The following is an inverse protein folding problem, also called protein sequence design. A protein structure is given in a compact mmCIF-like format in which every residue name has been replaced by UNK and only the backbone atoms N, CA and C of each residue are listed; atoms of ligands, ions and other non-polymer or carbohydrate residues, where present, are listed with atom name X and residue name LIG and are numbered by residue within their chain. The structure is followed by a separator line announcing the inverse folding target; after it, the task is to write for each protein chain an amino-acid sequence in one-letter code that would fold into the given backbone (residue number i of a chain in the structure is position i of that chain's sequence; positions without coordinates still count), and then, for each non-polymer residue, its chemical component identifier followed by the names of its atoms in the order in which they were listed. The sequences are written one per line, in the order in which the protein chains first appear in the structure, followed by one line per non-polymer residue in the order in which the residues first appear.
data_IF_406192630639
#
_entry.id   IF_406192630639
#
_cell.length_a   1.000
_cell.length_b   1.000
_cell.length_c   1.000
_cell.angle_alpha   90.00
_cell.angle_beta   90.00
_cell.angle_gamma   90.00
#
_symmetry.space_group_name_H-M   'P 1'
#
loop_
_entity.id
_entity.type
_entity.pdbx_description
1 polymer ?
#
# COMPACT_ATOMS: atom_id res chain seq x y z
N UNK A 1 -20.81 12.51 -9.82
CA UNK A 1 -19.91 12.51 -9.72
C UNK A 1 -19.24 12.62 -7.86
N UNK A 2 -18.38 11.62 -8.17
CA UNK A 2 -17.99 11.22 -7.14
C UNK A 2 -16.60 12.05 -5.99
N UNK A 3 -16.61 12.61 -5.35
CA UNK A 3 -15.15 13.55 -4.73
C UNK A 3 -14.22 12.20 -4.41
N UNK A 4 -13.37 11.37 -5.08
CA UNK A 4 -12.02 10.90 -4.23
C UNK A 4 -11.80 11.82 -3.59
N UNK A 5 -11.73 11.32 -1.73
CA UNK A 5 -10.74 12.05 -0.76
C UNK A 5 -9.79 11.25 -1.27
N UNK A 6 -8.95 12.00 -1.69
CA UNK A 6 -7.11 11.48 -1.73
C UNK A 6 -6.40 12.26 -0.47
N UNK A 7 -6.99 11.80 0.97
CA UNK A 7 -5.99 12.40 1.64
C UNK A 7 -4.65 12.11 2.11
N UNK A 8 -3.62 12.83 1.55
CA UNK A 8 -2.90 12.84 1.65
C UNK A 8 -1.86 12.85 3.34
N UNK A 9 -1.47 11.84 3.49
CA UNK A 9 -0.66 11.80 5.21
C UNK A 9 1.04 11.88 4.92
N UNK A 10 1.33 13.06 5.47
CA UNK A 10 3.02 13.18 5.90
C UNK A 10 3.49 13.26 6.74
N UNK A 11 4.81 12.77 7.41
CA UNK A 11 5.40 12.74 9.32
C UNK A 11 6.59 13.11 8.74
N UNK A 12 7.32 13.97 9.71
CA UNK A 12 8.66 14.08 9.50
C UNK A 12 9.06 13.00 11.03
N UNK A 13 10.24 12.15 10.99
CA UNK A 13 10.80 11.70 12.22
C UNK A 13 12.21 11.30 11.35
N UNK A 14 13.51 12.11 11.37
CA UNK A 14 14.93 11.67 11.21
C UNK A 14 15.32 10.80 10.32
N UNK A 15 14.53 10.15 9.31
CA UNK A 15 14.71 9.90 8.37
C UNK A 15 15.03 11.09 6.77
N UNK A 16 16.21 11.10 6.30
CA UNK A 16 16.54 12.21 5.64
C UNK A 16 15.50 12.04 4.29
N UNK A 17 14.07 11.82 4.14
CA UNK A 17 13.27 11.82 3.46
C UNK A 17 11.65 11.60 3.61
N UNK A 18 10.45 11.69 3.43
CA UNK A 18 9.53 10.83 3.89
C UNK A 18 9.59 9.63 2.73
N UNK A 19 9.28 8.31 2.87
CA UNK A 19 9.31 7.47 2.01
C UNK A 19 7.95 7.61 2.04
N UNK A 20 7.20 7.24 0.64
CA UNK A 20 5.93 7.56 -0.04
C UNK A 20 5.28 6.24 -0.93
N UNK A 21 4.42 5.90 -0.16
CA UNK A 21 3.97 4.06 -0.92
C UNK A 21 2.42 4.16 -1.40
N UNK A 22 2.71 3.97 -2.29
CA UNK A 22 1.54 3.73 -3.42
C UNK A 22 0.81 2.48 -2.94
N UNK A 23 -0.90 2.37 -2.64
CA UNK A 23 -1.59 0.99 -2.66
C UNK A 23 -2.53 1.10 -3.33
N UNK A 24 -2.84 0.04 -3.87
CA UNK A 24 -3.87 -0.49 -4.48
C UNK A 24 -4.30 -1.93 -3.74
N UNK A 25 -5.57 -2.45 -4.48
CA UNK A 25 -6.15 -3.64 -3.76
C UNK A 25 -7.57 -3.80 -4.38
N UNK A 26 -8.22 -4.95 -3.74
CA UNK A 26 -9.69 -5.35 -3.77
C UNK A 26 -9.65 -6.09 -2.44
N UNK A 27 -10.58 -5.41 -1.62
CA UNK A 27 -10.99 -5.89 -0.12
C UNK A 27 -10.57 -4.67 0.96
N UNK A 28 -10.94 -5.04 1.82
CA UNK A 28 -10.53 -4.22 3.26
C UNK A 28 -9.02 -4.23 3.73
N UNK A 29 -8.61 -3.27 3.56
CA UNK A 29 -7.68 -3.41 4.35
C UNK A 29 -7.67 -2.44 5.62
N UNK A 30 -6.52 -2.16 6.89
CA UNK A 30 -6.42 -1.47 7.88
C UNK A 30 -5.08 -0.62 8.11
N UNK A 31 -5.52 1.05 7.66
CA UNK A 31 -3.90 1.45 7.79
C UNK A 31 -3.92 2.49 8.89
N UNK A 32 -3.08 2.54 9.96
CA UNK A 32 -3.20 3.31 11.42
C UNK A 32 -4.25 2.92 12.36
N UNK A 33 -5.28 2.10 12.14
CA UNK A 33 -6.25 1.63 12.99
C UNK A 33 -7.62 2.20 12.37
N UNK A 34 -7.62 2.55 10.79
CA UNK A 34 -8.69 2.81 10.22
C UNK A 34 -8.95 2.17 8.95
N UNK A 35 -9.81 1.66 9.00
CA UNK A 35 -10.54 0.67 8.21
C UNK A 35 -10.46 1.35 6.70
N UNK A 36 -9.88 0.58 5.41
CA UNK A 36 -10.20 1.18 4.47
C UNK A 36 -10.49 -0.31 3.50
N UNK A 37 -11.94 0.61 2.83
CA UNK A 37 -11.68 -0.87 1.68
C UNK A 37 -11.04 -0.04 0.54
N UNK A 38 -10.18 -1.24 -0.01
CA UNK A 38 -9.96 -1.10 -1.60
C UNK A 38 -10.87 -1.43 -2.74
N UNK A 39 -11.68 -0.63 -3.34
CA UNK A 39 -12.34 -0.42 -4.61
C UNK A 39 -11.49 -0.69 -5.94
N UNK A 40 -11.91 -2.36 -6.32
CA UNK A 40 -11.56 -2.54 -7.68
C UNK A 40 -9.58 -2.26 -8.14
N UNK A 41 -9.17 -3.51 -8.46
CA UNK A 41 -7.66 -3.95 -8.55
C UNK A 41 -7.04 -2.55 -9.52
N UNK A 42 -8.05 -2.38 -10.01
CA UNK A 42 -7.95 -1.23 -11.26
C UNK A 42 -6.93 0.53 -11.06
N UNK A 43 -7.23 0.84 -9.91
CA UNK A 43 -7.13 2.28 -9.59
C UNK A 43 -6.49 2.18 -8.35
N UNK A 44 -5.41 2.80 -8.32
CA UNK A 44 -5.35 3.53 -6.91
C UNK A 44 -5.54 3.99 -5.78
N UNK A 45 -5.42 3.42 -4.76
CA UNK A 45 -6.37 4.00 -4.17
C UNK A 45 -6.40 4.81 -3.07
N UNK A 46 -4.89 4.97 -2.51
CA UNK A 46 -3.90 5.99 -2.25
C UNK A 46 -2.40 6.07 -2.27
N UNK A 47 -1.88 7.10 -2.01
CA UNK A 47 -0.68 7.84 -1.53
C UNK A 47 -0.63 7.61 -0.38
N UNK A 48 0.07 6.93 0.58
CA UNK A 48 0.30 7.04 1.84
C UNK A 48 2.12 7.63 2.04
N UNK A 49 2.09 8.76 2.93
CA UNK A 49 3.37 8.74 3.42
C UNK A 49 3.61 8.56 4.94
N UNK A 50 4.90 8.08 5.31
CA UNK A 50 4.88 7.67 6.29
C UNK A 50 4.73 8.54 7.61
N UNK A 51 4.04 8.59 8.50
CA UNK A 51 4.52 7.49 9.13
C UNK A 51 3.27 6.27 9.63
N UNK A 52 3.46 5.66 8.44
CA UNK A 52 2.65 4.28 8.01
C UNK A 52 3.49 3.63 10.21
N UNK A 53 1.92 3.71 10.56
CA UNK A 53 2.28 3.00 11.88
C UNK A 53 1.77 1.92 12.19
N UNK A 54 0.92 1.22 10.97
CA UNK A 54 0.77 -0.27 10.52
C UNK A 54 -0.30 -0.12 9.43
N UNK A 55 0.17 -1.14 8.35
CA UNK A 55 -0.79 -1.64 7.24
C UNK A 55 -1.33 -3.37 7.94
N UNK A 56 -2.33 -3.39 7.88
CA UNK A 56 -3.00 -4.79 7.88
C UNK A 56 -3.95 -5.06 6.61
N UNK A 57 -3.61 -6.50 6.30
CA UNK A 57 -4.05 -7.08 4.94
C UNK A 57 -4.11 -8.38 4.57
N UNK A 58 -4.84 -8.95 4.13
CA UNK A 58 -4.93 -10.09 4.52
C UNK A 58 -3.60 -10.79 3.58
N UNK A 59 -3.92 -10.64 1.91
CA UNK A 59 -2.30 -10.44 1.10
C UNK A 59 -1.87 -9.52 1.18
N UNK A 60 -0.61 -9.32 0.92
CA UNK A 60 0.58 -8.52 0.40
C UNK A 60 1.48 -8.62 -0.33
N UNK A 61 1.36 -7.83 -1.39
CA UNK A 61 2.38 -7.86 -2.78
C UNK A 61 2.99 -6.87 -2.93
N UNK A 62 4.66 -6.81 -2.48
CA UNK A 62 5.35 -5.89 -2.81
C UNK A 62 5.66 -5.75 -4.41
N UNK A 63 5.11 -4.76 -4.77
CA UNK A 63 6.09 -4.77 -6.28
C UNK A 63 7.25 -3.57 -6.82
N UNK A 64 7.95 -3.86 -7.15
CA UNK A 64 9.47 -3.98 -7.72
C UNK A 64 9.39 -2.48 -7.78
N UNK A 65 8.07 -2.05 -9.51
CA UNK A 65 8.49 -1.02 -10.18
C UNK A 65 7.38 -0.83 -10.65
N UNK A 66 7.21 0.94 -10.71
CA UNK A 66 5.89 1.58 -10.85
C UNK A 66 5.27 1.06 -12.68
N UNK A 67 5.75 0.65 -13.24
CA UNK A 67 4.98 0.08 -14.41
C UNK A 67 3.92 -1.27 -13.67
N UNK A 68 4.93 -2.34 -12.96
CA UNK A 68 3.98 -3.37 -12.76
C UNK A 68 3.31 -3.50 -11.77
N UNK A 69 3.24 -2.07 -11.02
CA UNK A 69 2.28 -1.75 -9.67
C UNK A 69 0.93 -1.10 -10.65
N UNK A 70 1.22 -0.43 -11.86
CA UNK A 70 0.14 -0.81 -12.59
C UNK A 70 -0.79 -1.67 -12.90
N UNK A 71 -0.08 -2.51 -13.51
CA UNK A 71 -0.55 -3.97 -14.44
C UNK A 71 -0.81 -4.99 -13.67
N UNK A 72 -0.16 -5.15 -12.02
CA UNK A 72 -0.11 -6.91 -11.57
C UNK A 72 -1.40 -6.75 -11.12
N UNK A 73 -2.77 -5.90 -11.39
CA UNK A 73 -3.66 -6.17 -11.30
C UNK A 73 -4.35 -7.18 -12.39
N UNK A 74 -3.78 -7.75 -13.41
CA UNK A 74 -3.90 -8.01 -14.79
C UNK A 74 -3.45 -9.73 -14.68
N UNK A 75 -1.95 -9.60 -13.75
CA UNK A 75 -1.37 -11.11 -13.30
C UNK A 75 -2.46 -11.43 -12.07
N UNK A 76 -3.12 -10.68 -10.64
CA UNK A 76 -3.09 -10.99 -9.85
C UNK A 76 -4.82 -10.72 -9.37
N UNK A 77 -5.62 -11.70 -9.11
CA UNK A 77 -7.09 -11.62 -9.24
C UNK A 77 -7.44 -12.06 -7.68
N UNK A 78 -6.87 -12.85 -7.07
CA UNK A 78 -7.54 -12.76 -5.94
C UNK A 78 -7.70 -12.14 -5.17
N UNK A 79 -8.77 -12.19 -3.70
CA UNK A 79 -9.39 -11.38 -2.53
C UNK A 79 -9.31 -11.73 -1.29
N UNK A 80 -9.09 -11.01 0.06
CA UNK A 80 -8.59 -9.63 -0.41
C UNK A 80 -7.21 -9.56 -0.70
N UNK A 81 -6.90 -8.74 -1.12
CA UNK A 81 -5.45 -8.32 -1.52
C UNK A 81 -4.68 -7.14 -1.70
N UNK A 82 -3.46 -6.20 -1.03
CA UNK A 82 -3.00 -5.50 -1.37
C UNK A 82 -1.46 -5.40 -1.85
N UNK A 83 -1.98 -4.21 -2.77
CA UNK A 83 -0.23 -4.15 -3.56
C UNK A 83 0.12 -2.45 -3.18
N UNK A 84 1.69 -3.20 -3.15
CA UNK A 84 2.70 -2.02 -2.07
C UNK A 84 3.37 -1.32 -3.08
N UNK A 85 3.95 -0.43 -3.52
CA UNK A 85 5.07 0.13 -3.99
C UNK A 85 5.40 0.92 -3.27
N UNK A 86 6.70 1.11 -3.42
CA UNK A 86 7.56 2.45 -2.60
C UNK A 86 8.22 2.82 -3.78
N UNK A 87 8.90 4.16 -3.71
CA UNK A 87 9.84 4.63 -4.34
C UNK A 87 11.18 4.54 -4.17
N UNK A 88 11.05 4.43 -2.57
CA UNK A 88 12.43 3.83 -1.91
C UNK A 88 12.10 2.84 -1.36
N UNK A 89 13.44 1.82 -1.18
CA UNK A 89 13.52 0.58 -0.83
C UNK A 89 12.86 0.66 0.68
N UNK A 90 11.94 -0.34 1.09
CA UNK A 90 11.40 -0.69 1.94
C UNK A 90 12.22 -1.58 3.18
N UNK A 91 12.86 -0.85 4.15
CA UNK A 91 13.92 -1.80 5.09
C UNK A 91 12.76 -2.06 6.08
N UNK A 92 14.09 -3.63 6.60
CA UNK A 92 13.30 -3.79 7.73
C UNK A 92 12.70 -3.41 8.82
N UNK A 93 12.79 -2.11 9.74
CA UNK A 93 11.74 -1.41 9.80
C UNK A 93 10.35 -1.07 8.82
N UNK A 94 10.79 -0.69 8.05
CA UNK A 94 9.65 -0.49 7.22
C UNK A 94 8.30 -1.80 7.40
N UNK A 95 9.45 -2.94 7.05
CA UNK A 95 8.68 -4.37 7.09
C UNK A 95 7.88 -5.04 7.92
N UNK A 96 8.71 -4.54 9.05
CA UNK A 96 7.47 -4.69 10.46
C UNK A 96 6.24 -3.87 10.64
N UNK A 97 5.87 -2.81 9.68
CA UNK A 97 4.87 -2.22 9.61
C UNK A 97 3.49 -2.74 9.26
N UNK A 98 4.28 -3.84 8.10
CA UNK A 98 3.16 -4.39 7.47
C UNK A 98 3.09 -5.73 8.14
N UNK A 99 1.38 -5.96 8.48
CA UNK A 99 1.21 -7.07 8.96
C UNK A 99 -0.37 -7.90 8.32
N UNK A 100 0.32 -9.46 7.68
CA UNK A 100 0.03 -9.82 6.45
C UNK A 100 -0.16 -11.16 6.96
N UNK A 101 -1.28 -12.29 6.18
CA UNK A 101 -0.77 -13.36 6.17
C UNK A 101 0.32 -13.99 5.49
N UNK A 102 0.07 -13.32 4.06
CA UNK A 102 0.96 -13.47 2.92
C UNK A 102 1.87 -12.04 2.62
N UNK A 103 3.12 -12.38 2.23
CA UNK A 103 3.55 -11.04 2.03
C UNK A 103 4.73 -11.50 0.93
N UNK A 104 4.40 -11.67 -0.03
CA UNK A 104 5.32 -11.81 -1.85
C UNK A 104 6.32 -10.40 -2.28
N UNK A 105 7.03 -11.01 -2.97
CA UNK A 105 7.92 -9.82 -3.65
C UNK A 105 7.69 -10.26 -5.23
N UNK A 106 6.93 -9.26 -6.30
CA UNK A 106 6.91 -9.16 -7.15
C UNK A 106 7.90 -8.27 -8.00
#
# INVERSE_FOLDING_TARGET
MYNLIQKGYICQKNSTRPKVVLLKGNGPININSEMMELFTITLAHGLIGLPLKSLHADSVYIVKNLEEFWDIHKKIKEKPCCFVYSYNTLDDEDMKLIISETIDFI
#
